data_IF_681982949699
#
_entry.id   IF_681982949699
#
_cell.length_a   1.000
_cell.length_b   1.000
_cell.length_c   1.000
_cell.angle_alpha   90.00
_cell.angle_beta   90.00
_cell.angle_gamma   90.00
#
_symmetry.space_group_name_H-M   'P 1'
#
loop_
_entity.id
_entity.type
_entity.pdbx_description
1 polymer ?
#
# COMPACT_ATOMS: atom_id res chain seq x y z
N UNK A 1 -22.17 -2.15 14.41
CA UNK A 1 -20.78 -2.16 13.84
C UNK A 1 -20.98 -1.29 12.82
N UNK A 2 -20.34 0.36 12.45
CA UNK A 2 -20.15 1.25 11.15
C UNK A 2 -19.32 1.35 10.47
N UNK A 3 -18.98 1.81 9.32
CA UNK A 3 -18.02 2.08 8.56
C UNK A 3 -17.46 3.79 9.19
N UNK A 4 -15.81 4.22 8.91
CA UNK A 4 -16.13 5.12 9.03
C UNK A 4 -15.07 6.25 8.02
N UNK A 5 -15.13 7.03 8.15
CA UNK A 5 -13.93 8.33 7.12
C UNK A 5 -13.01 8.87 8.76
N UNK A 6 -11.76 8.26 8.55
CA UNK A 6 -10.62 9.15 9.26
C UNK A 6 -10.18 10.58 8.46
N UNK A 7 -9.77 11.37 9.54
CA UNK A 7 -9.14 12.71 8.66
C UNK A 7 -7.76 12.20 8.84
N UNK A 8 -6.87 12.35 7.62
CA UNK A 8 -5.25 12.39 8.05
C UNK A 8 -3.98 13.51 7.18
N UNK A 9 -3.67 13.91 7.96
CA UNK A 9 -2.40 14.60 7.52
C UNK A 9 -1.34 14.71 7.59
N UNK A 10 -0.54 14.43 6.17
CA UNK A 10 1.06 13.79 6.59
C UNK A 10 1.49 15.02 7.00
N UNK A 11 2.40 14.40 8.01
CA UNK A 11 3.12 15.76 8.90
C UNK A 11 2.39 16.07 9.96
N UNK A 12 1.46 15.74 10.62
CA UNK A 12 0.55 16.63 11.38
C UNK A 12 2.10 16.08 12.62
N UNK A 13 1.51 16.56 13.85
CA UNK A 13 2.54 16.94 15.11
C UNK A 13 2.41 15.34 15.88
N UNK A 14 1.07 14.51 15.11
CA UNK A 14 0.39 13.41 15.90
C UNK A 14 2.05 11.94 15.79
N UNK A 15 1.77 11.22 16.43
CA UNK A 15 2.39 10.02 16.43
C UNK A 15 1.32 8.85 15.71
N UNK A 16 1.03 9.37 14.54
CA UNK A 16 0.21 8.54 13.48
C UNK A 16 1.26 7.84 12.31
N UNK A 17 1.26 6.36 12.50
CA UNK A 17 1.31 5.69 11.96
C UNK A 17 0.32 5.20 10.82
N UNK A 18 0.39 5.49 9.38
CA UNK A 18 -0.67 5.25 8.12
C UNK A 18 -0.49 3.96 8.47
N UNK A 19 -1.86 3.29 8.66
CA UNK A 19 -1.97 2.42 7.81
C UNK A 19 -2.22 1.10 9.22
N UNK A 20 -0.93 1.88 10.79
CA UNK A 20 -1.26 1.23 11.52
C UNK A 20 -1.45 1.51 12.81
N UNK A 21 -1.78 2.98 13.35
CA UNK A 21 -1.29 3.76 14.62
C UNK A 21 -2.67 5.00 14.18
N UNK A 22 -4.00 5.06 14.60
CA UNK A 22 -4.28 6.50 14.29
C UNK A 22 -4.93 7.34 15.78
N UNK A 23 -4.05 8.42 16.13
CA UNK A 23 -4.52 9.05 17.47
C UNK A 23 -5.39 10.15 17.59
N UNK A 24 -6.26 10.14 18.60
CA UNK A 24 -7.94 10.91 18.46
C UNK A 24 -8.13 11.07 19.89
N UNK A 25 -8.50 12.42 19.75
CA UNK A 25 -9.43 13.10 21.17
C UNK A 25 -10.75 12.41 21.78
N UNK A 26 -11.06 12.34 23.06
CA UNK A 26 -12.20 11.32 23.32
C UNK A 26 -13.43 11.99 22.63
N UNK A 27 -13.30 13.24 22.21
CA UNK A 27 -14.38 13.60 21.48
C UNK A 27 -14.92 12.72 20.55
N UNK A 28 -14.06 11.93 19.88
CA UNK A 28 -14.85 10.97 18.86
C UNK A 28 -14.45 9.85 19.24
N UNK A 29 -14.21 9.42 20.40
CA UNK A 29 -14.77 8.04 21.04
C UNK A 29 -15.27 6.90 20.65
N UNK A 30 -17.13 8.14 21.08
CA UNK A 30 -18.09 6.73 20.65
C UNK A 30 -17.99 7.04 18.91
N UNK A 31 -17.70 7.16 18.38
CA UNK A 31 -17.56 7.50 16.66
C UNK A 31 -16.72 6.12 16.39
N UNK A 32 -15.47 6.50 16.87
CA UNK A 32 -14.41 5.01 16.15
C UNK A 32 -14.57 3.89 17.18
N UNK A 33 -15.54 3.76 18.26
CA UNK A 33 -16.12 2.42 19.03
C UNK A 33 -17.60 1.85 18.19
N UNK A 34 -18.04 2.66 17.34
CA UNK A 34 -19.05 1.73 16.15
C UNK A 34 -18.26 1.91 15.26
N UNK A 35 -16.82 2.02 15.02
CA UNK A 35 -16.06 1.16 13.73
C UNK A 35 -15.15 -0.06 14.19
N UNK A 36 -14.90 -0.64 15.63
CA UNK A 36 -14.43 -1.02 16.05
C UNK A 36 -14.92 -2.73 15.40
N UNK A 37 -13.88 -3.70 14.49
CA UNK A 37 -13.90 -5.05 13.53
C UNK A 37 -14.47 -4.35 12.49
N UNK A 38 -14.55 -3.32 11.96
CA UNK A 38 -15.02 -2.52 10.72
C UNK A 38 -13.86 -1.98 9.92
N UNK A 39 -14.50 -1.54 8.53
CA UNK A 39 -13.38 -0.63 7.89
C UNK A 39 -13.44 1.13 8.07
N UNK A 40 -12.58 1.40 7.78
CA UNK A 40 -12.48 2.98 8.12
C UNK A 40 -11.73 3.31 6.37
N UNK A 41 -12.10 4.56 5.95
CA UNK A 41 -11.64 5.30 4.91
C UNK A 41 -10.66 6.30 5.36
N UNK A 42 -9.63 6.17 4.92
CA UNK A 42 -8.62 7.50 4.91
C UNK A 42 -9.11 8.92 3.80
N UNK A 43 -9.02 9.73 4.52
CA UNK A 43 -9.47 11.02 4.50
C UNK A 43 -8.46 12.20 4.46
N UNK A 44 -8.35 13.20 3.62
CA UNK A 44 -7.30 14.46 3.73
C UNK A 44 -6.36 15.17 2.96
N UNK A 45 -5.58 16.06 3.03
CA UNK A 45 -4.47 16.08 2.21
C UNK A 45 -3.48 15.15 1.93
N UNK A 46 -3.54 15.22 0.52
CA UNK A 46 -1.84 14.86 -0.21
C UNK A 46 -0.80 15.60 -0.25
N UNK A 47 0.45 15.32 0.26
CA UNK A 47 1.44 15.86 -0.25
C UNK A 47 1.53 16.42 -1.54
N UNK A 48 1.52 17.49 -2.12
CA UNK A 48 1.45 17.91 -3.50
C UNK A 48 0.22 17.93 -4.42
N UNK A 49 -1.10 17.77 -3.57
CA UNK A 49 -2.14 18.20 -4.39
C UNK A 49 -2.73 19.04 -3.72
N UNK A 50 -3.87 19.68 -4.94
CA UNK A 50 -4.86 21.06 -3.98
C UNK A 50 -6.15 20.65 -3.27
N UNK A 51 -6.16 19.58 -3.30
CA UNK A 51 -7.79 19.62 -2.29
C UNK A 51 -7.53 18.54 -1.53
N UNK A 52 -8.85 17.41 -1.01
CA UNK A 52 -8.79 16.54 -0.37
C UNK A 52 -9.15 15.48 -0.70
N UNK A 53 -8.67 14.23 -0.48
CA UNK A 53 -8.79 13.26 -1.41
C UNK A 53 -8.89 12.03 -0.39
N UNK A 54 -9.76 11.14 -0.55
CA UNK A 54 -9.98 9.18 -0.20
C UNK A 54 -8.78 9.02 -0.51
N UNK A 55 -8.10 8.23 0.09
CA UNK A 55 -7.13 7.83 -0.46
C UNK A 55 -6.44 6.13 0.26
N UNK A 56 -7.09 5.77 0.90
CA UNK A 56 -6.75 4.19 1.57
C UNK A 56 -7.63 3.73 2.53
N UNK A 57 -8.07 2.40 2.39
CA UNK A 57 -8.90 1.63 3.49
C UNK A 57 -7.91 1.24 5.10
N UNK A 58 -8.28 1.01 5.82
CA UNK A 58 -7.94 -0.07 6.81
C UNK A 58 -8.99 -0.76 7.89
N UNK A 59 -8.96 -1.45 8.69
CA UNK A 59 -9.86 -1.50 9.28
C UNK A 59 -9.17 -1.71 10.77
N UNK A 60 -10.68 -1.37 11.59
CA UNK A 60 -9.89 -1.03 13.34
C UNK A 60 -10.10 -2.25 13.93
N UNK A 61 -8.75 -2.47 14.88
CA UNK A 61 -8.82 -3.62 15.30
C UNK A 61 -9.04 -3.97 16.91
N UNK A 62 -8.72 -2.47 17.12
CA UNK A 62 -8.05 -2.35 18.95
C UNK A 62 -8.49 -0.40 19.30
N UNK A 63 -8.60 -0.15 20.43
CA UNK A 63 -8.48 1.24 20.64
C UNK A 63 -8.16 1.07 22.35
N UNK A 64 -7.42 1.36 22.34
CA UNK A 64 -5.90 1.98 23.58
C UNK A 64 -6.70 3.10 23.81
N UNK A 65 -5.97 3.62 25.47
CA UNK A 65 -6.06 5.11 25.78
C UNK A 65 -4.96 5.50 25.85
N UNK A 66 -4.43 6.25 25.34
CA UNK A 66 -2.98 7.18 25.50
C UNK A 66 -2.84 7.54 27.02
N UNK A 67 -1.64 6.75 27.32
CA UNK A 67 -1.16 6.94 28.63
C UNK A 67 -0.52 8.14 29.17
N UNK A 68 -0.05 8.98 28.25
CA UNK A 68 1.34 10.62 28.22
C UNK A 68 0.05 11.54 27.94
N UNK A 69 -1.03 11.35 26.85
CA UNK A 69 -2.54 12.44 26.79
C UNK A 69 -3.46 12.76 27.28
N UNK A 70 -3.78 12.82 28.17
CA UNK A 70 -4.96 12.59 29.31
C UNK A 70 -6.38 12.87 27.85
N UNK A 71 -7.51 12.31 27.99
CA UNK A 71 -8.69 12.42 27.02
C UNK A 71 -8.50 12.00 25.45
N UNK A 72 -7.19 11.31 25.22
CA UNK A 72 -6.59 10.52 23.95
C UNK A 72 -6.72 8.96 23.80
N UNK A 73 -6.58 8.75 22.75
CA UNK A 73 -6.57 7.12 22.30
C UNK A 73 -6.15 7.19 21.52
N UNK A 74 -5.66 6.04 20.93
CA UNK A 74 -5.61 5.47 19.42
C UNK A 74 -6.15 4.11 19.11
N UNK A 75 -6.45 5.01 17.79
CA UNK A 75 -7.37 3.13 17.31
C UNK A 75 -5.62 2.55 16.39
N UNK A 76 -5.93 0.60 16.31
CA UNK A 76 -4.76 0.15 15.64
C UNK A 76 -5.78 -0.57 14.73
N UNK A 77 -4.86 -0.27 13.17
CA UNK A 77 -5.64 -0.38 12.25
C UNK A 77 -4.85 -1.67 11.62
N UNK A 78 -5.65 -2.20 10.72
CA UNK A 78 -4.73 -3.42 9.92
C UNK A 78 -5.16 -3.76 8.66
N UNK A 79 -4.86 -4.43 7.55
CA UNK A 79 -5.15 -4.47 6.45
C UNK A 79 -5.42 -2.99 5.17
N UNK A 80 -4.50 -2.34 5.80
CA UNK A 80 -3.98 -0.97 4.99
C UNK A 80 -3.89 -1.92 3.43
N UNK A 81 -4.66 -0.81 2.83
CA UNK A 81 -4.85 -0.78 1.17
C UNK A 81 -4.10 0.88 0.96
N UNK A 82 -4.27 1.02 0.05
CA UNK A 82 -3.83 2.26 -1.10
C UNK A 82 -5.29 2.17 -1.79
N UNK A 83 -6.28 3.81 -2.45
CA UNK A 83 -6.46 3.34 -3.32
C UNK A 83 -5.92 3.41 -4.75
N UNK A 84 -6.29 2.51 -5.68
CA UNK A 84 -5.67 2.85 -7.11
C UNK A 84 -4.99 4.04 -7.48
N UNK A 85 -6.15 5.58 -7.00
CA UNK A 85 -5.96 6.64 -7.39
C UNK A 85 -6.52 7.07 -6.33
N UNK A 86 -5.80 8.78 -6.20
CA UNK A 86 -7.02 9.19 -4.97
C UNK A 86 -8.02 9.76 -5.39
N UNK A 87 -9.13 9.69 -4.74
CA UNK A 87 -10.76 10.19 -4.78
C UNK A 87 -10.98 11.85 -4.83
N UNK A 88 -11.22 12.40 -5.31
CA UNK A 88 -11.64 13.65 -4.71
C UNK A 88 -12.69 13.75 -4.07
N UNK A 89 -12.70 14.45 -2.97
CA UNK A 89 -14.20 14.44 -2.70
C UNK A 89 -15.49 15.37 -2.90
N UNK A 90 -15.39 15.90 -4.15
CA UNK A 90 -16.62 16.66 -4.88
C UNK A 90 -16.45 15.50 -6.13
N UNK A 91 -15.93 14.65 -6.09
CA UNK A 91 -15.90 13.72 -7.84
C UNK A 91 -17.47 13.40 -7.50
N UNK A 92 -18.31 13.05 -8.66
CA UNK A 92 -19.69 12.69 -8.77
C UNK A 92 -20.57 13.32 -7.41
N UNK A 93 -20.68 14.38 -7.42
CA UNK A 93 -21.36 14.99 -6.43
C UNK A 93 -21.04 14.70 -5.21
N UNK A 94 -20.19 14.37 -4.70
CA UNK A 94 -19.47 14.13 -3.69
C UNK A 94 -19.80 12.69 -2.81
N UNK A 95 -18.91 11.82 -2.17
CA UNK A 95 -19.08 10.39 -1.96
C UNK A 95 -19.95 10.39 -0.79
N UNK A 96 -19.58 11.67 0.22
CA UNK A 96 -20.42 11.52 1.57
C UNK A 96 -21.65 12.48 1.88
N UNK A 97 -23.08 11.89 1.62
CA UNK A 97 -24.23 12.90 1.74
C UNK A 97 -24.30 14.24 2.28
N UNK A 98 -23.85 13.21 3.80
CA UNK A 98 -23.71 14.58 4.43
C UNK A 98 -22.45 15.59 4.64
N UNK A 99 -21.56 15.64 3.71
CA UNK A 99 -20.49 16.83 3.77
C UNK A 99 -20.67 17.34 2.42
N UNK A 100 -21.26 16.71 0.98
CA UNK A 100 -21.51 17.13 0.21
C UNK A 100 -22.71 16.87 0.21
N UNK A 101 -23.92 18.76 -0.25
CA UNK A 101 -24.98 18.10 -0.58
C UNK A 101 -25.29 18.07 -1.70
N UNK A 102 -26.67 17.79 -2.13
CA UNK A 102 -27.20 17.37 -3.39
C UNK A 102 -27.05 18.57 -4.62
N UNK A 103 -26.39 19.93 -3.86
CA UNK A 103 -26.91 21.05 -4.68
C UNK A 103 -25.34 21.53 -4.82
N UNK A 104 -24.53 20.59 -4.53
CA UNK A 104 -22.82 20.63 -4.14
C UNK A 104 -21.91 21.55 -3.57
N UNK A 105 -23.02 21.96 -2.49
CA UNK A 105 -22.45 23.24 -1.19
C UNK A 105 -21.58 21.88 -0.70
N UNK A 106 -20.67 22.67 0.20
CA UNK A 106 -19.75 21.83 1.12
C UNK A 106 -20.29 22.26 2.72
N UNK A 107 -20.75 21.09 3.62
CA UNK A 107 -21.52 20.99 4.59
C UNK A 107 -20.23 21.64 5.50
N UNK A 108 -19.87 23.20 5.97
CA UNK A 108 -18.50 23.42 7.07
C UNK A 108 -18.54 22.90 7.97
N UNK A 109 -19.54 22.33 9.41
CA UNK A 109 -19.34 22.03 10.58
C UNK A 109 -19.26 20.43 10.27
N UNK A 110 -19.21 19.74 8.77
CA UNK A 110 -18.52 18.18 8.70
C UNK A 110 -17.59 18.01 8.53
N UNK A 111 -17.48 19.73 7.69
CA UNK A 111 -16.14 19.39 6.80
C UNK A 111 -14.59 19.35 7.97
N UNK A 112 -15.03 19.84 9.47
CA UNK A 112 -14.24 20.02 10.02
C UNK A 112 -13.81 18.95 11.62
N UNK A 113 -14.93 17.69 10.98
CA UNK A 113 -14.86 16.66 11.72
C UNK A 113 -13.98 15.88 11.48
N UNK A 114 -12.90 15.62 12.35
CA UNK A 114 -11.40 14.35 11.99
C UNK A 114 -12.28 13.03 11.82
N UNK A 115 -13.46 12.69 12.77
CA UNK A 115 -13.65 11.16 12.27
C UNK A 115 -15.62 11.23 12.24
N UNK A 116 -15.75 10.84 11.07
CA UNK A 116 -17.38 10.99 10.39
C UNK A 116 -17.55 9.56 10.14
N UNK A 117 -18.52 9.08 11.17
CA UNK A 117 -19.37 7.42 10.30
C UNK A 117 -20.04 7.66 8.96
N UNK A 118 -20.31 6.75 8.22
CA UNK A 118 -20.84 6.89 6.82
C UNK A 118 -21.88 5.59 6.71
N UNK A 119 -22.40 5.52 5.85
CA UNK A 119 -23.17 4.63 5.70
C UNK A 119 -22.66 3.29 4.53
N UNK A 120 -23.25 2.34 4.78
CA UNK A 120 -22.42 0.97 3.77
C UNK A 120 -22.54 1.34 2.48
N UNK A 121 -23.48 1.95 2.05
CA UNK A 121 -23.59 2.70 0.38
C UNK A 121 -22.75 3.54 0.13
N UNK A 122 -22.28 4.69 1.13
CA UNK A 122 -21.51 5.65 0.52
C UNK A 122 -19.58 4.80 1.03
N UNK A 123 -19.31 3.53 1.61
CA UNK A 123 -18.61 3.28 1.60
C UNK A 123 -18.35 2.03 0.73
N UNK A 124 -19.32 1.38 0.06
CA UNK A 124 -19.12 0.75 -1.09
C UNK A 124 -19.09 1.68 -2.57
N UNK A 125 -19.40 2.78 -2.18
CA UNK A 125 -19.02 3.53 -3.74
C UNK A 125 -17.71 4.34 -3.19
N UNK A 126 -17.14 4.54 -2.62
CA UNK A 126 -15.60 4.71 -2.49
C UNK A 126 -14.74 3.32 -2.65
N UNK A 127 -14.99 2.45 -1.86
CA UNK A 127 -14.39 1.26 -2.28
C UNK A 127 -14.26 0.60 -3.82
N UNK A 128 -15.73 0.52 -4.79
CA UNK A 128 -15.48 0.23 -5.59
C UNK A 128 -15.24 1.68 -6.87
N UNK A 129 -14.96 2.78 -6.34
CA UNK A 129 -14.39 3.49 -7.47
C UNK A 129 -13.07 3.33 -7.36
N UNK A 130 -12.27 3.66 -6.12
CA UNK A 130 -10.62 3.39 -5.55
C UNK A 130 -10.46 2.33 -6.15
N UNK A 131 -11.06 1.14 -5.92
CA UNK A 131 -9.93 -0.26 -6.17
C UNK A 131 -10.74 -0.88 -7.83
N UNK A 132 -11.05 -0.13 -8.75
CA UNK A 132 -11.85 -1.11 -9.90
C UNK A 132 -10.80 -0.89 -10.68
N UNK A 133 -9.57 0.02 -11.17
CA UNK A 133 -8.88 -0.19 -12.01
C UNK A 133 -8.13 -1.68 -12.48
N UNK A 134 -8.03 -2.01 -13.41
CA UNK A 134 -7.59 -3.58 -13.97
C UNK A 134 -6.52 -2.94 -13.71
N UNK A 135 -5.47 -4.59 -13.49
CA UNK A 135 -4.17 -4.62 -13.53
C UNK A 135 -3.85 -4.63 -14.78
N UNK A 136 -2.55 -3.49 -15.43
CA UNK A 136 -2.28 -3.66 -16.94
C UNK A 136 -1.52 -3.59 -17.16
N UNK A 137 -1.04 -5.01 -16.38
CA UNK A 137 0.36 -5.94 -16.90
C UNK A 137 0.26 -7.19 -15.94
N UNK A 138 1.01 -8.06 -17.04
CA UNK A 138 0.49 -9.52 -16.74
C UNK A 138 1.66 -9.80 -15.32
N UNK A 139 1.67 -10.69 -14.73
CA UNK A 139 2.23 -11.35 -13.53
C UNK A 139 4.09 -11.40 -14.00
N UNK A 140 5.06 -11.09 -13.17
CA UNK A 140 6.29 -11.95 -14.18
C UNK A 140 6.62 -12.86 -14.12
N UNK A 141 6.03 -13.89 -13.79
CA UNK A 141 5.77 -15.33 -14.18
C UNK A 141 4.79 -15.83 -14.66
N UNK A 142 5.07 -16.86 -15.57
CA UNK A 142 4.36 -17.66 -16.52
C UNK A 142 3.22 -18.22 -15.33
N UNK A 143 1.36 -18.06 -15.99
CA UNK A 143 0.69 -19.18 -15.74
C UNK A 143 1.04 -20.37 -16.41
N UNK A 144 0.96 -21.27 -15.38
CA UNK A 144 0.75 -23.03 -16.42
C UNK A 144 -0.08 -22.98 -16.98
N UNK A 145 0.23 -22.78 -18.61
CA UNK A 145 -0.85 -22.83 -19.59
C UNK A 145 -0.40 -22.04 -20.76
N UNK A 146 0.63 -20.41 -20.47
CA UNK A 146 1.08 -19.88 -21.09
C UNK A 146 2.19 -19.98 -22.23
N UNK A 147 2.36 -21.14 -22.02
CA UNK A 147 4.27 -21.88 -22.66
C UNK A 147 3.73 -22.04 -24.14
N UNK A 148 3.47 -21.44 -25.15
CA UNK A 148 3.59 -21.60 -26.69
C UNK A 148 5.30 -22.00 -27.08
N UNK A 149 5.77 -23.06 -26.03
CA UNK A 149 6.80 -24.20 -26.50
C UNK A 149 6.31 -25.08 -27.28
N UNK A 150 6.54 -25.40 -28.38
CA UNK A 150 6.49 -26.68 -29.09
C UNK A 150 6.90 -27.30 -28.02
N UNK A 151 6.06 -28.94 -27.45
CA UNK A 151 6.49 -29.60 -26.61
C UNK A 151 7.66 -30.56 -28.11
N UNK A 152 8.29 -30.78 -27.02
CA UNK A 152 9.74 -31.98 -27.70
C UNK A 152 10.34 -32.01 -26.21
N UNK A 153 11.30 -33.25 -26.02
CA UNK A 153 10.78 -34.26 -24.65
C UNK A 153 11.49 -34.58 -24.23
N UNK A 154 12.60 -33.94 -22.98
CA UNK A 154 13.76 -34.45 -22.24
C UNK A 154 13.17 -34.12 -20.73
N UNK A 155 12.27 -34.91 -20.26
CA UNK A 155 12.32 -35.13 -18.56
C UNK A 155 13.03 -34.58 -18.06
N UNK A 156 12.18 -33.39 -17.11
CA UNK A 156 12.50 -32.27 -15.96
C UNK A 156 12.56 -33.92 -15.00
N UNK A 157 12.30 -34.58 -13.42
CA UNK A 157 12.48 -35.34 -12.89
C UNK A 157 11.54 -34.45 -11.89
N UNK A 158 9.91 -34.79 -11.77
CA UNK A 158 8.74 -34.30 -10.92
C UNK A 158 9.41 -34.93 -9.45
N UNK A 159 9.69 -33.66 -8.85
CA UNK A 159 9.42 -33.78 -7.17
C UNK A 159 8.00 -33.58 -6.77
N UNK A 160 7.20 -34.60 -6.85
CA UNK A 160 5.95 -34.08 -6.13
C UNK A 160 5.94 -33.35 -4.33
N UNK A 161 5.69 -32.11 -4.81
CA UNK A 161 5.68 -31.45 -3.95
C UNK A 161 4.14 -31.12 -4.00
N UNK A 162 3.12 -31.39 -3.29
CA UNK A 162 1.73 -31.12 -3.18
C UNK A 162 1.39 -29.49 -3.64
N UNK A 163 1.30 -29.36 -4.96
CA UNK A 163 0.75 -28.19 -5.38
C UNK A 163 -0.35 -27.67 -4.69
N UNK A 164 0.46 -26.27 -3.64
CA UNK A 164 -1.08 -25.69 -3.37
C UNK A 164 -1.91 -25.21 -4.02
N UNK A 165 -3.38 -25.82 -4.02
CA UNK A 165 -4.26 -25.87 -5.39
C UNK A 165 -4.26 -24.04 -5.55
N UNK A 166 -3.67 -24.09 -7.40
CA UNK A 166 -3.92 -22.58 -8.16
C UNK A 166 -5.71 -22.45 -7.55
N UNK A 167 -5.56 -21.03 -7.23
CA UNK A 167 -7.06 -20.46 -7.13
C UNK A 167 -7.25 -20.27 -8.66
N UNK A 168 -8.12 -20.99 -9.15
CA UNK A 168 -9.12 -20.27 -10.28
C UNK A 168 -9.73 -19.79 -9.94
N UNK A 169 -10.16 -18.65 -10.31
CA UNK A 169 -10.87 -17.60 -10.01
C UNK A 169 -12.42 -18.03 -10.19
N UNK A 170 -13.45 -18.98 -10.09
CA UNK A 170 -14.46 -19.30 -10.96
C UNK A 170 -15.26 -17.86 -10.98
N UNK A 171 -15.63 -18.02 -12.33
CA UNK A 171 -16.04 -16.71 -12.95
C UNK A 171 -17.73 -16.27 -12.23
N UNK A 172 -17.71 -15.55 -10.75
CA UNK A 172 -18.43 -14.89 -10.12
C UNK A 172 -17.90 -13.67 -9.52
N UNK A 173 -18.16 -12.74 -10.36
CA UNK A 173 -17.94 -11.29 -9.74
C UNK A 173 -18.57 -10.79 -8.01
N UNK A 174 -17.07 -11.43 -7.49
CA UNK A 174 -17.46 -10.83 -6.15
C UNK A 174 -17.33 -9.59 -5.75
N UNK A 175 -18.42 -8.78 -5.27
CA UNK A 175 -18.23 -7.67 -5.27
C UNK A 175 -17.15 -6.87 -4.51
N UNK A 176 -15.94 -6.30 -4.70
CA UNK A 176 -14.71 -5.65 -4.52
C UNK A 176 -14.75 -5.66 -2.98
N UNK A 177 -15.57 -5.79 -2.44
CA UNK A 177 -16.28 -5.24 -0.67
C UNK A 177 -15.47 -6.80 0.16
N UNK A 178 -16.07 -8.04 -0.72
CA UNK A 178 -15.60 -9.38 -0.08
C UNK A 178 -13.94 -9.13 -0.52
N UNK A 179 -13.14 -8.77 -1.68
CA UNK A 179 -12.68 -9.52 -2.02
C UNK A 179 -11.29 -8.40 -1.24
N UNK A 180 -11.81 -7.23 -0.94
CA UNK A 180 -10.49 -6.20 -0.12
C UNK A 180 -10.50 -7.17 1.37
N UNK A 181 -10.98 -7.84 1.81
CA UNK A 181 -10.77 -8.42 2.91
C UNK A 181 -9.79 -10.05 2.86
N UNK A 182 -9.56 -10.17 1.91
CA UNK A 182 -8.18 -11.29 0.94
C UNK A 182 -7.06 -11.16 0.85
N UNK A 183 -6.26 -11.64 1.52
CA UNK A 183 -4.61 -11.52 1.72
C UNK A 183 -3.73 -11.24 -0.08
N UNK A 184 -4.40 -12.06 -1.03
CA UNK A 184 -3.98 -12.39 -2.57
C UNK A 184 -4.53 -10.93 -2.83
N UNK A 185 -5.60 -10.15 -2.88
CA UNK A 185 -6.29 -9.43 -3.49
C UNK A 185 -5.24 -8.16 -3.21
N UNK A 186 -5.08 -7.96 -1.87
CA UNK A 186 -3.99 -6.95 -1.41
C UNK A 186 -3.02 -6.62 -2.17
N UNK A 187 -2.37 -7.83 -2.15
CA UNK A 187 -1.09 -8.30 -2.70
C UNK A 187 -1.02 -8.16 -3.60
N UNK A 188 -2.16 -8.13 -4.79
CA UNK A 188 -2.00 -8.08 -6.34
C UNK A 188 -2.28 -6.71 -6.51
N UNK A 189 -3.38 -5.78 -5.44
CA UNK A 189 -3.56 -4.51 -5.47
C UNK A 189 -1.81 -3.52 -5.54
N UNK A 190 -1.64 -4.22 -3.76
CA UNK A 190 0.38 -3.20 -3.85
C UNK A 190 0.81 -3.19 -5.14
N UNK A 191 1.16 -4.82 -5.57
CA UNK A 191 1.69 -4.82 -6.68
C UNK A 191 2.11 -4.00 -7.77
N UNK A 192 0.32 -4.05 -8.10
CA UNK A 192 0.01 -2.87 -9.04
C UNK A 192 0.34 -1.31 -9.32
N UNK A 193 -0.11 -1.20 -8.08
CA UNK A 193 0.69 0.28 -7.34
C UNK A 193 2.01 0.27 -7.17
N UNK A 194 2.54 -0.43 -6.96
CA UNK A 194 4.19 -0.23 -6.97
C UNK A 194 4.97 -0.33 -8.35
N UNK A 195 4.35 -1.31 -8.85
CA UNK A 195 4.76 -1.42 -10.38
C UNK A 195 4.54 0.13 -10.76
N UNK A 196 3.13 0.46 -11.23
CA UNK A 196 2.92 1.48 -11.56
C UNK A 196 3.30 2.84 -11.66
N UNK A 197 3.81 3.18 -10.17
CA UNK A 197 4.47 4.70 -9.54
C UNK A 197 5.57 4.48 -9.64
N UNK A 198 6.57 3.43 -9.52
CA UNK A 198 7.66 3.43 -10.03
C UNK A 198 8.19 2.78 -11.75
N UNK A 199 7.06 3.27 -12.89
CA UNK A 199 6.77 2.81 -14.50
C UNK A 199 7.76 1.43 -14.29
N UNK A 200 7.32 0.79 -13.49
CA UNK A 200 8.18 -0.57 -13.89
C UNK A 200 9.61 -0.35 -13.59
N UNK A 201 10.25 0.46 -13.06
CA UNK A 201 12.25 0.86 -12.81
C UNK A 201 12.61 0.31 -11.63
N UNK A 202 13.51 -0.82 -11.62
CA UNK A 202 13.79 -0.60 -10.40
C UNK A 202 14.74 0.17 -9.46
N UNK A 203 13.99 0.80 -8.34
CA UNK A 203 14.49 2.00 -8.03
C UNK A 203 16.05 1.87 -8.01
N UNK A 204 16.72 1.08 -7.63
CA UNK A 204 18.15 0.79 -7.15
C UNK A 204 18.95 0.37 -8.71
N UNK A 205 18.97 0.03 -9.51
CA UNK A 205 19.46 -0.01 -10.49
C UNK A 205 19.03 1.00 -11.59
N UNK A 206 18.10 1.43 -11.78
CA UNK A 206 17.37 2.17 -12.75
C UNK A 206 16.98 1.63 -14.28
N UNK A 207 16.90 -0.04 -13.91
CA UNK A 207 16.52 -0.75 -15.34
C UNK A 207 15.04 -0.73 -15.41
N UNK A 208 14.71 -1.03 -16.30
CA UNK A 208 12.94 -0.94 -16.89
C UNK A 208 13.30 -2.23 -17.88
N UNK A 209 13.19 -3.39 -17.11
CA UNK A 209 13.26 -4.72 -17.90
C UNK A 209 11.71 -5.07 -18.15
N UNK A 210 11.02 -5.42 -19.44
CA UNK A 210 10.04 -5.80 -19.69
C UNK A 210 9.99 -6.55 -20.75
N UNK A 211 9.29 -7.89 -20.63
CA UNK A 211 10.04 -9.07 -21.58
C UNK A 211 8.46 -8.59 -22.97
N UNK A 212 9.20 -10.10 -24.28
CA UNK A 212 7.97 -9.50 -24.98
C UNK A 212 6.22 -9.97 -24.94
N UNK A 213 6.07 -10.33 -23.58
CA UNK A 213 5.04 -10.68 -23.26
C UNK A 213 4.08 -9.45 -22.10
N UNK A 214 5.13 -7.87 -22.38
CA UNK A 214 4.61 -6.97 -21.83
C UNK A 214 4.69 -7.38 -20.41
N UNK A 215 5.73 -8.17 -19.53
CA UNK A 215 5.57 -8.50 -17.89
C UNK A 215 6.81 -7.93 -17.57
N UNK A 216 7.02 -7.00 -16.58
CA UNK A 216 8.04 -6.36 -16.10
C UNK A 216 8.73 -7.26 -15.50
N UNK A 217 10.13 -7.45 -15.01
CA UNK A 217 11.18 -8.00 -14.10
C UNK A 217 11.36 -7.65 -13.12
N UNK A 218 10.59 -6.46 -13.02
CA UNK A 218 10.90 -5.63 -11.23
C UNK A 218 9.39 -6.63 -10.36
N UNK A 219 10.12 -6.60 -8.86
CA UNK A 219 9.07 -6.86 -7.97
C UNK A 219 8.92 -5.89 -6.88
N UNK A 220 7.93 -6.21 -6.88
CA UNK A 220 7.38 -4.78 -5.52
C UNK A 220 7.97 -5.58 -4.13
N UNK A 221 8.81 -4.96 -3.30
CA UNK A 221 9.17 -5.19 -2.22
C UNK A 221 8.51 -4.45 -1.17
N UNK A 222 8.48 -5.14 0.02
CA UNK A 222 8.32 -4.15 1.25
C UNK A 222 9.48 -3.93 2.16
N UNK A 223 9.11 -2.71 2.36
CA UNK A 223 10.61 -2.23 3.42
C UNK A 223 9.97 -2.91 4.73
N UNK A 224 9.03 -2.79 4.93
CA UNK A 224 8.83 -3.28 6.52
C UNK A 224 7.75 -4.39 5.68
N UNK A 225 8.59 -5.76 6.15
CA UNK A 225 7.76 -6.84 5.77
C UNK A 225 6.45 -6.97 6.73
N UNK A 226 5.14 -7.45 5.81
CA UNK A 226 3.97 -8.15 6.56
C UNK A 226 4.05 -8.76 7.72
N UNK A 227 5.07 -10.01 7.70
CA UNK A 227 5.27 -10.53 8.77
C UNK A 227 5.59 -10.24 9.59
N UNK A 228 6.06 -8.93 10.20
CA UNK A 228 6.43 -7.68 11.13
C UNK A 228 5.93 -6.80 11.41
N UNK A 229 4.40 -6.55 11.11
CA UNK A 229 3.56 -5.82 10.76
C UNK A 229 3.21 -4.62 9.87
N UNK A 230 4.27 -4.73 8.69
CA UNK A 230 3.93 -4.13 7.45
C UNK A 230 2.89 -3.89 6.77
N UNK A 231 2.42 -2.63 6.62
CA UNK A 231 0.94 -2.76 5.78
C UNK A 231 1.36 -2.79 4.42
N UNK A 232 0.22 -2.85 3.29
CA UNK A 232 0.25 -2.74 1.85
C UNK A 232 0.26 -1.24 1.30
N UNK A 233 0.84 -0.34 2.14
CA UNK A 233 1.05 1.12 1.25
C UNK A 233 1.69 0.97 0.51
N UNK A 234 2.03 1.68 -0.42
CA UNK A 234 2.49 2.28 -1.86
C UNK A 234 3.93 2.52 -0.42
N UNK A 235 3.65 3.51 0.18
CA UNK A 235 4.79 4.39 0.86
C UNK A 235 6.08 3.16 1.52
N UNK A 236 5.12 2.37 2.15
CA UNK A 236 5.75 0.95 2.58
C UNK A 236 6.64 -0.02 1.78
N UNK A 237 6.51 0.33 0.27
CA UNK A 237 7.05 -0.59 -1.03
C UNK A 237 7.98 0.23 -2.13
N UNK A 238 8.77 -0.62 -2.38
CA UNK A 238 9.90 -0.36 -3.22
C UNK A 238 10.06 -1.23 -4.35
N UNK A 239 10.35 -0.97 -5.59
CA UNK A 239 10.02 -1.73 -6.95
C UNK A 239 11.47 -1.93 -7.41
N UNK A 240 11.53 -3.31 -7.10
CA UNK A 240 13.08 -4.03 -6.84
C UNK A 240 13.14 -4.89 -8.16
N UNK A 241 14.35 -4.90 -8.81
CA UNK A 241 15.00 -6.11 -9.39
C UNK A 241 15.38 -7.50 -8.69
N UNK A 242 15.10 -8.71 -9.20
CA UNK A 242 14.98 -9.99 -8.49
C UNK A 242 16.38 -9.93 -7.41
N UNK A 243 17.26 -9.86 -7.95
CA UNK A 243 18.08 -9.60 -7.46
C UNK A 243 18.80 -8.49 -5.99
N UNK A 244 18.24 -7.25 -6.57
CA UNK A 244 18.35 -6.79 -5.53
C UNK A 244 17.28 -6.99 -4.50
N UNK A 245 16.22 -7.05 -4.96
CA UNK A 245 14.95 -7.48 -4.04
C UNK A 245 15.65 -8.51 -2.93
N UNK A 246 15.78 -9.39 -3.18
CA UNK A 246 16.93 -10.27 -2.77
C UNK A 246 18.12 -10.16 -1.30
N UNK A 247 18.84 -8.95 -1.65
CA UNK A 247 20.03 -8.28 -1.40
C UNK A 247 19.15 -7.36 -0.15
N UNK A 248 18.06 -6.66 -0.72
CA UNK A 248 17.61 -5.75 0.25
C UNK A 248 16.56 -6.69 1.77
N UNK A 249 16.14 -7.98 1.60
CA UNK A 249 15.44 -8.63 2.00
C UNK A 249 16.07 -9.36 3.48
N UNK A 250 17.73 -9.76 2.93
CA UNK A 250 18.97 -10.31 3.52
C UNK A 250 19.41 -9.11 4.43
N UNK A 251 19.29 -8.07 4.09
CA UNK A 251 20.05 -6.40 4.71
C UNK A 251 21.41 -6.09 4.35
N UNK A 252 21.65 -6.67 3.47
CA UNK A 252 22.58 -6.38 2.29
C UNK A 252 22.79 -5.20 1.97
N UNK A 253 21.62 -4.56 1.05
CA UNK A 253 21.40 -3.03 0.97
C UNK A 253 20.36 -2.66 1.29
N UNK A 254 20.03 -1.14 1.62
CA UNK A 254 18.63 -0.63 2.63
C UNK A 254 19.25 1.12 1.69
N UNK A 255 17.85 1.96 2.67
CA UNK A 255 18.03 3.47 2.20
C UNK A 255 18.31 4.43 3.04
N UNK A 256 18.84 5.24 3.31
CA UNK A 256 18.62 6.64 4.05
C UNK A 256 17.44 7.04 3.86
N UNK A 257 17.11 8.00 4.66
CA UNK A 257 16.18 8.90 4.38
C UNK A 257 16.01 9.78 3.13
N UNK A 258 17.51 10.40 3.21
CA UNK A 258 17.79 11.00 1.65
C UNK A 258 17.89 10.35 0.46
N UNK A 259 17.33 8.93 0.32
CA UNK A 259 17.52 8.06 -0.32
C UNK A 259 18.51 7.17 -1.13
N UNK A 260 19.77 8.04 0.05
CA UNK A 260 21.22 6.92 -0.50
C UNK A 260 20.96 5.74 -0.51
N UNK A 261 21.51 5.04 -1.04
CA UNK A 261 21.20 3.53 -1.15
C UNK A 261 22.64 3.27 -0.20
N UNK A 262 22.42 2.07 0.65
CA UNK A 262 23.32 1.73 1.38
C UNK A 262 24.14 0.56 1.09
N UNK A 263 25.15 0.66 1.54
CA UNK A 263 25.87 -1.10 0.91
C UNK A 263 26.11 -1.80 2.16
N UNK A 264 25.76 -2.85 3.11
CA UNK A 264 26.28 -3.41 4.27
C UNK A 264 27.99 -3.71 3.44
N UNK A 265 29.06 -3.90 4.73
CA UNK A 265 29.94 -4.45 4.73
C UNK A 265 29.95 -6.37 4.61
N UNK A 266 28.96 -6.98 5.12
CA UNK A 266 28.97 -8.32 4.14
C UNK A 266 28.92 -8.57 2.89
N UNK A 267 29.05 -7.51 2.11
CA UNK A 267 28.60 -7.79 0.55
C UNK A 267 30.22 -8.56 0.56
N UNK A 268 30.04 -9.80 -0.37
CA UNK A 268 31.16 -10.36 -0.56
C UNK A 268 31.86 -9.49 -1.94
N UNK A 269 31.23 -8.78 -2.77
CA UNK A 269 31.53 -8.55 -3.90
C UNK A 269 31.30 -7.24 -4.13
N UNK A 270 31.93 -6.55 -5.48
CA UNK A 270 31.48 -4.72 -5.76
C UNK A 270 30.04 -4.78 -6.35
N UNK A 271 29.09 -4.69 -6.23
CA UNK A 271 28.26 -4.69 -6.83
C UNK A 271 28.28 -3.11 -7.47
N UNK A 272 28.55 -2.02 -7.11
CA UNK A 272 28.63 -0.30 -7.27
C UNK A 272 28.28 -0.96 -9.05
N UNK A 273 28.33 -1.65 -9.53
CA UNK A 273 28.22 -1.91 -11.21
C UNK A 273 27.11 -2.04 -11.38
N UNK A 274 25.84 -2.41 -10.93
CA UNK A 274 24.79 -3.18 -10.81
C UNK A 274 23.63 -1.34 -10.60
N UNK A 275 24.11 -0.80 -9.27
CA UNK A 275 23.40 0.42 -9.19
C UNK A 275 23.43 1.87 -10.13
N UNK A 276 22.92 2.47 -9.72
CA UNK A 276 22.63 4.06 -9.92
C UNK A 276 23.89 4.81 -9.89
N UNK A 277 24.24 5.20 -10.95
CA UNK A 277 26.22 6.03 -10.33
C UNK A 277 25.97 6.96 -9.50
N UNK A 278 25.01 7.70 -9.64
CA UNK A 278 24.77 8.88 -8.19
C UNK A 278 24.54 8.29 -6.95
N UNK A 279 24.22 6.96 -6.83
CA UNK A 279 24.01 6.43 -5.52
C UNK A 279 22.51 6.59 -4.50
N UNK A 280 22.17 7.68 -5.46
CA UNK A 280 20.57 7.73 -5.23
C UNK A 280 19.63 6.99 -5.97
N UNK A 281 18.57 5.86 -4.82
CA UNK A 281 17.14 5.29 -5.35
C UNK A 281 16.53 6.10 -6.16
N UNK A 282 15.76 5.93 -7.52
CA UNK A 282 14.82 6.20 -8.19
C UNK A 282 13.60 6.02 -7.73
N UNK A 283 12.90 6.95 -7.02
CA UNK A 283 11.57 7.37 -5.85
C UNK A 283 10.75 7.88 -6.21
N UNK A 284 9.31 7.44 -6.75
CA UNK A 284 8.75 8.68 -7.59
C UNK A 284 8.64 10.02 -7.32
N UNK A 285 8.21 10.43 -8.14
CA UNK A 285 7.99 12.18 -8.32
C UNK A 285 7.32 12.80 -7.71
N UNK A 286 5.91 12.11 -6.92
CA UNK A 286 5.05 12.75 -6.36
C UNK A 286 5.40 12.32 -5.17
N UNK A 287 5.52 13.31 -4.12
CA UNK A 287 6.18 12.83 -2.14
C UNK A 287 5.19 12.12 -1.80
N UNK A 288 4.11 12.17 -1.72
CA UNK A 288 3.08 11.23 -1.33
C UNK A 288 3.46 9.64 -1.47
N UNK A 289 3.85 9.23 -2.76
CA UNK A 289 4.40 7.50 -3.18
C UNK A 289 5.39 7.18 -2.65
N UNK A 290 6.47 8.62 -1.83
CA UNK A 290 8.06 7.69 -1.69
C UNK A 290 7.66 6.79 -0.75
N UNK A 291 8.85 5.94 -0.54
CA UNK A 291 9.01 5.85 0.58
C UNK A 291 9.01 6.62 2.07
N UNK A 292 8.11 6.30 3.10
CA UNK A 292 8.43 6.54 4.34
C UNK A 292 9.31 6.81 4.85
N UNK A 293 9.72 7.73 5.34
CA UNK A 293 11.22 7.41 6.80
C UNK A 293 11.24 6.67 7.45
N UNK A 294 9.63 6.67 8.17
CA UNK A 294 9.59 5.63 9.57
C UNK A 294 9.62 4.30 8.84
N UNK A 295 9.06 3.65 7.66
CA UNK A 295 9.40 2.46 7.12
C UNK A 295 10.89 1.88 6.76
N UNK A 296 11.81 3.22 6.15
CA UNK A 296 13.32 3.22 6.01
C UNK A 296 13.80 3.13 6.99
N UNK A 297 13.62 3.50 8.46
CA UNK A 297 14.33 3.86 9.66
C UNK A 297 14.20 2.65 10.28
N UNK A 298 12.82 1.78 10.17
CA UNK A 298 12.77 0.33 10.83
C UNK A 298 13.39 -0.45 9.99
N UNK A 299 13.25 -0.57 8.37
CA UNK A 299 13.98 -1.67 7.88
C UNK A 299 16.04 -1.49 8.20
N UNK A 300 16.43 0.04 8.27
CA UNK A 300 18.00 -0.27 8.99
C UNK A 300 18.06 -0.61 10.18
N UNK A 301 17.22 -0.33 11.22
CA UNK A 301 17.35 -1.00 12.31
C UNK A 301 16.96 -2.31 12.37
N UNK A 302 16.44 -3.00 11.76
CA UNK A 302 16.05 -4.85 12.03
C UNK A 302 16.32 -5.20 11.02
N UNK A 303 16.43 -5.04 9.85
CA UNK A 303 17.02 -5.64 9.01
C UNK A 303 18.37 -5.31 8.38
N UNK A 304 18.83 -4.47 8.60
CA UNK A 304 20.19 -3.84 7.42
C UNK A 304 21.13 -4.29 8.45
N UNK A 305 22.36 -4.59 7.47
CA UNK A 305 23.69 -5.34 8.43
C UNK A 305 24.53 -4.38 8.15
N UNK A 306 25.25 -4.00 9.75
CA UNK A 306 26.34 -2.92 9.79
C UNK A 306 27.35 -3.50 9.43
#
# INVERSE_FOLDING_TARGET
MAKAIFYHKDGSGYKDVRGQLYHFPKMYLSRVQQSLGDWIVYYGPLTGMPSRYYSGLARVTAIDDDNEIADHHYARLADYIDFDRPLDYRENGGFERQLVSPDGSVNPGRSVQAVRVISDGEFAALVNRGLSEPDEWPQRIDQAGDSHLPADPLTYFEVDEPTQAGYVADGYERPILQQTINRPFRDAKFRQHIRQVYDRTCAFTGLRLINGGGRPEVEAAHIVPVERGGNDSVQNGIALSGTVHWMFDRGLLSLADDFTILQSRQLNEDISHLLVKDGKARVPAAPHLRPHPHYLGWHRDNVFKH
#
